data_IF_630565969163
#
_entry.id   IF_630565969163
#
_cell.length_a   1.000
_cell.length_b   1.000
_cell.length_c   1.000
_cell.angle_alpha   90.00
_cell.angle_beta   90.00
_cell.angle_gamma   90.00
#
_symmetry.space_group_name_H-M   'P 1'
#
loop_
_entity.id
_entity.type
_entity.pdbx_description
1 polymer ?
#
# COMPACT_ATOMS: atom_id res chain seq x y z
N UNK A 1 -5.61 -10.94 4.78
CA UNK A 1 -6.64 -9.48 5.50
C UNK A 1 -6.35 -9.77 6.96
N UNK A 2 -6.06 -9.16 7.88
CA UNK A 2 -6.29 -9.27 9.00
C UNK A 2 -6.91 -8.20 9.50
N UNK A 3 -8.74 -7.75 9.86
CA UNK A 3 -9.47 -6.74 10.11
C UNK A 3 -8.72 -6.38 11.89
N UNK A 4 -8.08 -7.03 12.62
CA UNK A 4 -7.73 -6.20 13.70
C UNK A 4 -6.47 -5.45 13.80
N UNK A 5 -6.07 -5.39 12.62
CA UNK A 5 -4.39 -4.89 12.83
C UNK A 5 -3.78 -4.77 13.39
N UNK A 6 -3.61 -6.05 14.05
CA UNK A 6 -2.42 -6.06 15.53
C UNK A 6 -1.01 -7.16 14.94
N UNK A 7 -1.35 -7.69 14.06
CA UNK A 7 -0.27 -8.75 13.75
C UNK A 7 0.20 -7.09 12.09
N UNK A 8 0.92 -6.20 12.63
CA UNK A 8 1.45 -5.79 11.00
C UNK A 8 1.60 -6.38 10.07
N UNK A 9 2.57 -7.33 10.16
CA UNK A 9 3.29 -8.12 9.64
C UNK A 9 4.01 -9.43 9.76
N UNK A 10 4.33 -10.10 8.20
CA UNK A 10 4.78 -11.64 8.83
C UNK A 10 6.51 -11.68 8.31
N UNK A 11 6.79 -12.92 8.32
CA UNK A 11 7.76 -13.70 7.35
C UNK A 11 8.28 -15.10 7.62
N UNK A 12 7.78 -15.42 6.35
CA UNK A 12 7.83 -16.97 6.24
C UNK A 12 9.02 -17.45 6.14
N UNK A 13 10.18 -18.46 6.80
CA UNK A 13 11.02 -18.82 6.36
C UNK A 13 11.23 -20.10 5.52
N UNK A 14 12.45 -20.71 4.90
CA UNK A 14 12.59 -21.96 4.14
C UNK A 14 12.18 -23.09 4.86
N UNK A 15 12.17 -23.38 6.18
CA UNK A 15 11.77 -24.23 7.40
C UNK A 15 10.12 -24.44 7.44
N UNK A 16 9.86 -23.61 7.14
CA UNK A 16 7.82 -23.21 7.68
C UNK A 16 7.93 -22.12 8.87
N UNK A 17 8.82 -22.03 9.82
CA UNK A 17 8.77 -21.03 10.77
C UNK A 17 8.30 -19.66 10.25
N UNK A 18 7.36 -19.29 10.99
CA UNK A 18 6.86 -17.49 10.85
C UNK A 18 7.10 -16.73 11.61
N UNK A 19 7.98 -15.65 11.39
CA UNK A 19 8.08 -14.48 12.58
C UNK A 19 7.12 -13.68 11.81
N UNK A 20 6.38 -13.01 13.17
CA UNK A 20 5.59 -12.20 13.09
C UNK A 20 5.57 -10.95 13.79
N UNK A 21 5.14 -9.24 13.80
CA UNK A 21 5.37 -8.48 14.65
C UNK A 21 4.17 -7.71 15.11
N UNK A 22 3.52 -7.65 16.31
CA UNK A 22 2.89 -7.70 16.81
C UNK A 22 2.77 -6.32 17.76
N UNK A 23 1.66 -5.48 17.93
CA UNK A 23 1.23 -4.47 18.61
C UNK A 23 0.11 -4.09 18.35
N UNK A 24 -0.59 -3.74 19.99
CA UNK A 24 -1.55 -2.19 19.31
C UNK A 24 -1.33 -0.91 18.47
N UNK A 25 -1.95 -0.68 17.31
CA UNK A 25 -1.99 0.30 16.41
C UNK A 25 -1.45 1.53 16.95
N UNK A 26 -0.32 2.04 17.03
CA UNK A 26 0.37 3.19 17.33
C UNK A 26 1.52 3.46 16.51
N UNK A 27 2.00 4.54 15.77
CA UNK A 27 3.04 4.61 14.51
C UNK A 27 4.31 5.14 15.87
N UNK A 28 3.94 5.42 17.06
CA UNK A 28 5.21 5.87 18.07
C UNK A 28 6.10 4.39 18.30
N UNK A 29 6.12 3.12 17.81
CA UNK A 29 6.44 2.46 17.66
C UNK A 29 7.35 1.87 16.65
N UNK A 30 7.37 1.79 15.70
CA UNK A 30 7.38 1.94 14.06
C UNK A 30 8.68 2.99 13.92
N UNK A 31 8.12 4.45 14.41
CA UNK A 31 9.36 5.38 14.11
C UNK A 31 9.76 5.57 15.27
N UNK A 32 9.58 4.98 16.33
CA UNK A 32 11.12 4.98 17.04
C UNK A 32 11.59 3.93 16.70
N UNK A 33 11.75 2.74 16.52
CA UNK A 33 12.61 2.00 16.21
C UNK A 33 13.28 2.12 14.94
N UNK A 34 12.36 2.73 13.75
CA UNK A 34 13.14 2.83 12.74
C UNK A 34 14.72 4.19 12.93
N UNK A 35 14.23 5.11 14.11
CA UNK A 35 15.54 5.71 14.45
C UNK A 35 16.45 5.06 15.50
N UNK A 36 15.75 4.50 16.59
CA UNK A 36 17.05 3.41 17.23
C UNK A 36 17.44 2.44 16.64
N UNK A 37 17.07 2.25 14.97
CA UNK A 37 17.66 1.06 14.81
C UNK A 37 19.41 0.94 14.33
N UNK A 38 19.96 -0.25 15.28
CA UNK A 38 19.54 -1.68 15.75
C UNK A 38 18.43 -1.72 16.96
N UNK A 39 18.81 -0.75 18.63
CA UNK A 39 18.52 -1.35 19.11
C UNK A 39 17.37 -0.28 19.90
N UNK A 40 16.84 -1.33 20.55
CA UNK A 40 15.53 -0.99 21.32
C UNK A 40 15.55 0.05 22.56
N UNK A 41 15.05 1.17 22.23
CA UNK A 41 14.08 2.17 23.44
C UNK A 41 13.35 1.68 24.10
N UNK A 42 13.06 2.19 25.17
CA UNK A 42 12.42 1.95 26.29
C UNK A 42 11.37 2.82 25.71
N UNK A 43 10.05 2.52 25.55
CA UNK A 43 8.52 3.02 25.64
C UNK A 43 7.43 2.68 26.45
N UNK A 44 6.66 3.87 27.28
CA UNK A 44 5.53 3.30 27.66
C UNK A 44 4.49 3.53 27.16
N UNK A 45 4.16 3.70 25.96
CA UNK A 45 3.31 4.53 25.06
C UNK A 45 2.40 2.87 24.65
N UNK A 46 3.28 2.02 24.17
CA UNK A 46 2.75 0.86 23.17
C UNK A 46 2.81 -0.75 24.67
N UNK A 47 1.53 -0.86 24.83
CA UNK A 47 1.74 -1.96 25.93
C UNK A 47 0.48 -2.84 25.01
N UNK A 48 0.62 -3.89 24.48
CA UNK A 48 -0.24 -4.74 24.10
C UNK A 48 -0.96 -5.59 25.08
N UNK A 49 -1.96 -6.09 25.39
CA UNK A 49 -2.10 -7.05 26.38
C UNK A 49 -2.79 -8.24 25.79
N UNK A 50 -1.80 -9.53 25.38
CA UNK A 50 -2.82 -10.48 24.29
C UNK A 50 -3.74 -11.12 24.92
N UNK A 51 -3.95 -11.01 25.97
CA UNK A 51 -4.63 -11.87 26.91
C UNK A 51 -6.40 -10.83 26.41
N UNK A 52 -6.43 -9.06 26.42
CA UNK A 52 -7.72 -8.44 26.10
C UNK A 52 -7.88 -8.67 24.73
N UNK A 53 -6.88 -8.56 23.46
CA UNK A 53 -7.45 -8.90 22.50
C UNK A 53 -7.77 -9.88 22.10
N UNK A 54 -7.70 -10.97 22.77
CA UNK A 54 -9.10 -12.25 22.05
C UNK A 54 -8.42 -13.00 20.86
N UNK A 55 -9.17 -12.39 20.16
CA UNK A 55 -8.57 -13.84 18.67
C UNK A 55 -8.43 -12.54 17.57
N UNK A 56 -7.67 -13.23 17.02
CA UNK A 56 -6.87 -12.63 15.46
C UNK A 56 -7.21 -13.74 14.75
N UNK A 57 -7.79 -12.77 13.45
CA UNK A 57 -8.89 -13.92 12.54
C UNK A 57 -7.81 -13.12 10.61
N UNK A 58 -7.41 -14.19 9.86
CA UNK A 58 -7.01 -13.90 8.64
C UNK A 58 -7.82 -14.30 7.94
N UNK A 59 -7.94 -13.90 6.44
CA UNK A 59 -8.59 -14.64 5.46
C UNK A 59 -8.05 -13.68 3.96
N UNK A 60 -8.50 -14.61 3.07
CA UNK A 60 -7.79 -13.98 1.86
C UNK A 60 -8.28 -12.66 1.12
N UNK A 61 -7.23 -11.83 0.55
CA UNK A 61 -8.30 -10.85 -0.28
C UNK A 61 -8.76 -11.14 -1.08
N UNK A 62 -10.04 -10.92 -1.32
CA UNK A 62 -10.66 -10.83 -2.81
C UNK A 62 -10.55 -9.84 -3.57
N UNK A 63 -9.60 -10.19 -4.85
CA UNK A 63 -9.00 -9.59 -5.59
C UNK A 63 -10.04 -9.52 -6.84
N UNK A 64 -10.77 -9.77 -7.38
CA UNK A 64 -12.31 -9.42 -7.96
C UNK A 64 -13.19 -8.06 -7.08
N UNK A 65 -13.33 -8.13 -5.43
CA UNK A 65 -13.64 -7.10 -4.90
C UNK A 65 -12.77 -6.10 -5.03
N UNK A 66 -11.19 -6.54 -4.72
CA UNK A 66 -10.85 -5.30 -4.45
C UNK A 66 -9.83 -5.33 -5.34
N UNK A 67 -9.51 -5.13 -6.87
CA UNK A 67 -8.63 -4.99 -7.73
C UNK A 67 -7.46 -4.21 -7.79
N UNK A 68 -7.52 -3.23 -6.80
CA UNK A 68 -6.21 -2.28 -6.43
C UNK A 68 -5.02 -3.20 -6.42
N UNK A 69 -5.54 -4.35 -5.91
CA UNK A 69 -4.23 -5.12 -4.66
C UNK A 69 -3.17 -5.77 -6.27
N UNK A 70 -4.40 -6.15 -7.02
CA UNK A 70 -3.76 -7.13 -8.22
C UNK A 70 -2.78 -5.98 -9.03
N UNK A 71 -3.46 -4.35 -9.74
CA UNK A 71 -2.90 -3.32 -9.88
C UNK A 71 -1.50 -3.18 -9.44
N UNK A 72 -1.94 -2.67 -7.89
CA UNK A 72 -0.33 -2.81 -7.51
C UNK A 72 0.52 -3.83 -7.03
N UNK A 73 0.51 -4.79 -7.64
CA UNK A 73 1.24 -5.58 -8.17
C UNK A 73 1.91 -5.70 -9.53
N UNK A 74 1.03 -5.57 -9.95
CA UNK A 74 1.66 -5.50 -11.37
C UNK A 74 1.96 -4.59 -11.98
N UNK A 75 2.21 -2.93 -11.12
CA UNK A 75 2.81 -2.34 -11.22
C UNK A 75 4.06 -2.24 -10.32
N UNK A 76 4.23 -3.29 -9.69
CA UNK A 76 5.64 -3.06 -8.95
C UNK A 76 6.11 -4.23 -9.57
N UNK A 77 5.88 -5.35 -10.46
CA UNK A 77 6.50 -6.52 -11.00
C UNK A 77 7.12 -5.36 -12.43
N UNK A 78 6.84 -4.87 -12.92
CA UNK A 78 6.87 -4.08 -14.12
C UNK A 78 8.03 -2.90 -13.60
N UNK A 79 7.73 -2.44 -12.44
CA UNK A 79 9.45 -1.49 -12.08
C UNK A 79 8.65 -0.13 -12.89
N UNK A 80 10.13 0.41 -13.02
CA UNK A 80 10.30 1.86 -13.96
C UNK A 80 9.84 2.83 -13.61
N UNK A 81 8.96 3.50 -14.46
CA UNK A 81 7.39 4.32 -14.33
C UNK A 81 6.54 4.21 -13.65
N UNK A 82 6.27 2.73 -13.76
CA UNK A 82 4.87 2.06 -13.38
C UNK A 82 4.38 2.39 -12.00
N UNK A 83 4.72 2.16 -11.05
CA UNK A 83 4.35 2.40 -9.65
C UNK A 83 4.25 3.75 -9.87
N UNK A 84 4.66 4.99 -9.80
CA UNK A 84 4.40 6.30 -9.89
C UNK A 84 2.78 6.89 -11.13
N UNK A 85 3.33 5.91 -12.16
CA UNK A 85 1.87 6.06 -12.69
C UNK A 85 0.44 5.64 -11.99
N UNK A 86 0.33 4.65 -11.36
CA UNK A 86 -0.32 3.72 -10.21
C UNK A 86 -0.79 4.61 -8.92
N UNK A 87 0.55 5.55 -8.91
CA UNK A 87 -0.36 6.16 -7.62
C UNK A 87 -0.71 7.35 -7.69
N UNK A 88 0.11 8.02 -8.82
CA UNK A 88 -0.58 9.35 -9.70
C UNK A 88 -1.77 9.33 -10.17
N UNK A 89 -2.51 7.97 -10.70
CA UNK A 89 -3.73 7.85 -11.13
C UNK A 89 -4.34 7.87 -9.71
N UNK A 90 -4.19 6.78 -8.79
CA UNK A 90 -4.83 6.95 -7.57
C UNK A 90 -5.41 7.76 -6.89
N UNK A 91 -4.46 8.48 -6.79
CA UNK A 91 -4.93 10.13 -6.47
C UNK A 91 -5.81 10.51 -7.29
N UNK A 92 -5.62 11.27 -8.43
CA UNK A 92 -6.74 11.80 -8.61
C UNK A 92 -7.88 11.23 -8.73
N UNK A 93 -8.46 9.40 -9.10
CA UNK A 93 -9.47 9.16 -8.57
C UNK A 93 -10.12 9.12 -7.20
N UNK A 94 -9.59 8.96 -6.05
CA UNK A 94 -9.50 9.26 -5.09
C UNK A 94 -10.23 10.94 -4.96
N UNK A 95 -9.56 11.58 -4.99
CA UNK A 95 -10.00 13.12 -5.12
C UNK A 95 -11.43 13.30 -5.42
N UNK A 96 -11.69 12.99 -7.33
CA UNK A 96 -12.72 12.39 -7.73
C UNK A 96 -14.16 11.94 -6.67
N UNK A 97 -13.89 10.35 -6.46
CA UNK A 97 -14.61 10.44 -5.60
C UNK A 97 -14.89 10.86 -4.17
N UNK A 98 -13.83 11.20 -3.94
CA UNK A 98 -14.09 12.19 -2.57
C UNK A 98 -14.75 13.71 -2.82
N UNK A 99 -14.64 14.46 -4.06
CA UNK A 99 -15.51 15.19 -4.65
C UNK A 99 -16.82 14.64 -5.19
N UNK A 100 -17.31 13.29 -4.91
CA UNK A 100 -18.51 13.06 -5.66
C UNK A 100 -18.42 13.19 -6.94
N UNK A 101 -17.50 13.05 -7.78
CA UNK A 101 -17.62 13.16 -9.53
C UNK A 101 -17.38 11.55 -9.98
N UNK A 102 -17.15 11.18 -9.34
CA UNK A 102 -16.37 9.81 -9.33
C UNK A 102 -17.36 8.76 -8.64
N UNK A 103 -17.45 7.12 -8.70
CA UNK A 103 -18.27 6.37 -7.53
C UNK A 103 -17.28 5.65 -7.26
N UNK A 104 -17.51 4.48 -6.63
CA UNK A 104 -16.25 4.26 -5.19
C UNK A 104 -15.94 2.95 -6.21
N UNK A 105 -16.46 2.28 -7.37
CA UNK A 105 -15.64 1.10 -8.17
C UNK A 105 -15.04 1.70 -9.24
N UNK A 106 -15.24 2.75 -9.64
CA UNK A 106 -14.24 3.39 -10.58
C UNK A 106 -13.13 4.21 -10.39
N UNK A 107 -12.66 3.93 -9.28
CA UNK A 107 -11.34 4.33 -8.65
C UNK A 107 -10.33 3.37 -9.49
N UNK A 108 -10.68 2.25 -9.27
CA UNK A 108 -9.81 1.22 -9.70
C UNK A 108 -9.64 1.16 -11.09
N UNK A 109 -11.00 1.55 -11.59
CA UNK A 109 -10.95 1.59 -13.27
C UNK A 109 -9.71 2.41 -13.73
N UNK A 110 -10.32 3.58 -13.73
CA UNK A 110 -9.49 4.97 -13.44
C UNK A 110 -8.12 4.58 -14.03
N UNK A 111 -7.68 3.89 -12.61
CA UNK A 111 -6.20 3.57 -12.43
C UNK A 111 -5.99 2.81 -13.56
N UNK A 112 -6.68 1.14 -13.74
CA UNK A 112 -6.12 0.06 -14.79
C UNK A 112 -6.23 1.09 -16.18
N UNK A 113 -6.97 1.61 -16.10
CA UNK A 113 -6.86 2.49 -18.10
C UNK A 113 -5.50 3.35 -17.52
N UNK A 114 -5.41 4.23 -16.92
CA UNK A 114 -4.11 4.73 -17.20
C UNK A 114 -3.06 4.40 -17.45
N UNK A 115 -2.70 3.17 -16.29
CA UNK A 115 -1.83 2.00 -16.20
C UNK A 115 -1.65 0.99 -17.62
N UNK A 116 -2.67 1.26 -18.35
CA UNK A 116 -2.63 0.38 -19.72
C UNK A 116 -2.48 1.47 -21.03
N UNK A 117 -2.89 2.46 -20.98
CA UNK A 117 -2.04 3.55 -21.73
C UNK A 117 -0.65 3.86 -21.70
N UNK A 118 0.23 3.87 -20.33
CA UNK A 118 1.23 3.84 -20.34
C UNK A 118 2.38 3.33 -20.91
N UNK A 119 3.24 3.83 -21.53
CA UNK A 119 4.60 3.35 -21.88
C UNK A 119 5.60 3.15 -20.70
N UNK A 120 5.77 2.05 -19.75
CA UNK A 120 6.91 2.37 -18.68
C UNK A 120 7.99 2.50 -19.78
N UNK A 121 9.34 3.56 -18.35
CA UNK A 121 10.27 3.49 -18.31
C UNK A 121 11.12 2.93 -17.60
N UNK A 122 12.16 2.12 -18.06
CA UNK A 122 12.62 0.78 -17.36
C UNK A 122 13.43 1.43 -15.97
N UNK A 123 14.36 2.40 -16.95
CA UNK A 123 15.30 2.95 -15.50
C UNK A 123 14.94 4.72 -16.04
N UNK A 124 14.02 4.98 -14.85
CA UNK A 124 13.93 6.46 -15.04
C UNK A 124 14.94 7.40 -14.43
N UNK A 125 15.10 8.28 -14.63
CA UNK A 125 16.10 9.42 -13.95
C UNK A 125 14.28 10.17 -13.11
N UNK A 126 15.20 11.07 -12.12
CA UNK A 126 13.97 11.58 -11.03
C UNK A 126 13.18 12.53 -12.00
N UNK A 127 13.36 13.22 -13.34
CA UNK A 127 13.05 14.15 -14.20
C UNK A 127 11.54 13.23 -15.04
N UNK A 128 11.87 11.92 -15.06
CA UNK A 128 10.92 11.15 -15.65
C UNK A 128 10.19 10.38 -15.14
N UNK A 129 10.11 10.22 -13.76
CA UNK A 129 9.52 10.19 -12.84
C UNK A 129 8.38 11.06 -12.15
N UNK A 130 8.59 11.97 -12.04
CA UNK A 130 7.67 13.44 -12.38
C UNK A 130 7.11 13.46 -13.54
N UNK A 131 7.38 13.49 -14.73
CA UNK A 131 6.87 13.69 -16.32
C UNK A 131 5.92 12.37 -15.87
N UNK A 132 6.33 11.36 -15.56
CA UNK A 132 4.89 10.31 -15.68
C UNK A 132 4.03 10.54 -14.34
N UNK A 133 4.48 10.46 -13.35
CA UNK A 133 3.00 11.24 -12.47
C UNK A 133 2.67 12.60 -13.12
N UNK A 134 2.98 13.58 -13.90
CA UNK A 134 2.33 14.53 -14.19
C UNK A 134 1.57 14.18 -15.19
N UNK A 135 1.91 13.15 -16.29
CA UNK A 135 1.07 12.63 -17.24
C UNK A 135 -0.21 12.02 -17.12
N UNK A 136 0.04 11.10 -15.71
CA UNK A 136 -0.59 9.81 -15.30
C UNK A 136 -1.84 10.76 -14.41
N UNK A 137 -1.35 12.19 -13.94
CA UNK A 137 -2.37 13.19 -13.50
C UNK A 137 -3.49 13.61 -14.57
N UNK A 138 -3.00 13.65 -15.42
CA UNK A 138 -3.51 14.22 -17.16
C UNK A 138 -4.45 13.43 -17.13
N UNK A 139 -4.25 12.23 -17.52
CA UNK A 139 -4.84 10.86 -18.15
C UNK A 139 -5.71 10.71 -17.28
N UNK A 140 -5.91 10.22 -16.14
CA UNK A 140 -6.76 10.19 -14.66
C UNK A 140 -8.02 11.06 -14.73
N UNK A 141 -7.72 12.53 -15.32
CA UNK A 141 -8.83 13.52 -15.05
C UNK A 141 -9.71 13.44 -16.50
N UNK A 142 -9.47 12.75 -17.46
CA UNK A 142 -10.19 12.72 -18.82
C UNK A 142 -11.09 11.41 -18.63
#
# INVERSE_FOLDING_TARGET
>A
VHPQSVVHSLVEFVDGSIIAQLSTPDMCLPIQYALTYPERARSDRVQTDLAGLGTLTFEEPDLDRFPSLGLARKAGELGGTMPAVFNAANEVAVEAFCDRRLAFEQISQTVARVMEEHQPVEHPSLSQIFSADAWARVEAAR
#
